data_IF_048219996113
#
_entry.id   IF_048219996113
#
_cell.length_a   1.000
_cell.length_b   1.000
_cell.length_c   1.000
_cell.angle_alpha   90.00
_cell.angle_beta   90.00
_cell.angle_gamma   90.00
#
_symmetry.space_group_name_H-M   'P 1'
#
loop_
_entity.id
_entity.type
_entity.pdbx_description
1 polymer ?
#
# COMPACT_ATOMS: atom_id res chain seq x y z
N UNK A 1 19.99 -10.98 -9.25
CA UNK A 1 18.66 -11.19 -8.67
C UNK A 1 18.70 -10.36 -7.81
N UNK A 2 19.19 -9.57 -7.50
CA UNK A 2 19.14 -9.13 -5.50
C UNK A 2 18.68 -7.49 -5.85
N UNK A 3 18.99 -6.64 -6.90
CA UNK A 3 19.19 -5.24 -6.76
C UNK A 3 17.65 -4.56 -6.24
N UNK A 4 16.95 -5.57 -7.51
CA UNK A 4 15.30 -4.96 -7.24
C UNK A 4 14.29 -5.77 -5.91
N UNK A 5 15.03 -6.77 -5.69
CA UNK A 5 14.11 -7.69 -4.10
C UNK A 5 15.13 -6.51 -3.16
N UNK A 6 16.32 -6.08 -3.09
CA UNK A 6 16.61 -5.00 -1.87
C UNK A 6 16.17 -3.64 -1.99
N UNK A 7 15.62 -3.11 -3.56
CA UNK A 7 14.83 -1.96 -3.38
C UNK A 7 13.74 -1.83 -2.59
N UNK A 8 12.65 -2.95 -3.25
CA UNK A 8 11.38 -3.50 -2.35
C UNK A 8 11.62 -3.58 -0.85
N UNK A 9 12.39 -4.35 -0.12
CA UNK A 9 12.52 -4.54 1.15
C UNK A 9 12.78 -3.45 1.28
N UNK A 10 13.73 -2.59 1.20
CA UNK A 10 13.82 -0.59 1.93
C UNK A 10 12.44 -0.07 1.62
N UNK A 11 11.86 0.10 0.59
CA UNK A 11 10.48 0.61 0.32
C UNK A 11 9.10 -0.11 1.26
N UNK A 12 9.07 -1.15 1.61
CA UNK A 12 8.56 -2.21 2.68
C UNK A 12 8.99 -1.66 3.99
N UNK A 13 10.13 -1.49 4.80
CA UNK A 13 10.59 -1.19 5.81
C UNK A 13 10.31 0.40 6.12
N UNK A 14 10.52 1.29 5.14
CA UNK A 14 9.88 2.86 5.26
C UNK A 14 8.68 3.21 5.51
N UNK A 15 7.99 2.31 4.27
CA UNK A 15 6.29 1.91 4.30
C UNK A 15 5.85 1.58 5.50
N UNK A 16 6.34 0.40 6.12
CA UNK A 16 6.16 0.35 7.54
C UNK A 16 6.27 0.77 8.54
N UNK A 17 7.64 1.93 8.79
CA UNK A 17 7.98 2.76 9.70
C UNK A 17 7.17 4.22 9.68
N UNK A 18 6.96 4.15 8.65
CA UNK A 18 5.49 5.37 8.36
C UNK A 18 4.43 4.69 8.67
N UNK A 19 3.84 3.26 8.17
CA UNK A 19 2.48 2.78 9.69
C UNK A 19 2.50 2.37 10.80
N UNK A 20 3.69 2.63 11.20
CA UNK A 20 3.95 2.73 12.84
C UNK A 20 3.78 4.18 13.32
N UNK A 21 4.19 5.27 12.80
CA UNK A 21 3.95 6.59 13.30
C UNK A 21 3.01 7.00 13.24
N UNK A 22 1.71 6.35 11.93
CA UNK A 22 0.64 6.78 11.92
C UNK A 22 -0.14 6.35 13.29
N UNK A 23 0.10 4.51 13.07
CA UNK A 23 -0.46 4.01 14.59
C UNK A 23 -0.50 4.46 15.77
N UNK A 24 0.84 5.22 16.29
CA UNK A 24 1.26 5.37 17.27
C UNK A 24 -0.04 7.28 17.50
N UNK A 25 0.28 7.77 16.55
CA UNK A 25 -0.99 8.97 16.09
C UNK A 25 -2.27 8.47 16.67
N UNK A 26 -2.99 7.45 16.01
CA UNK A 26 -4.13 6.38 16.34
C UNK A 26 -4.33 6.23 17.89
N UNK A 27 -3.21 5.95 18.49
CA UNK A 27 -2.83 5.27 20.12
C UNK A 27 -3.27 7.18 21.28
N UNK A 28 -2.17 8.04 20.57
CA UNK A 28 -2.21 8.62 20.92
C UNK A 28 -3.77 9.99 21.11
N UNK A 29 -4.22 10.10 20.21
CA UNK A 29 -5.52 10.28 19.56
C UNK A 29 -6.58 9.43 20.86
N UNK A 30 -6.47 8.03 21.33
CA UNK A 30 -7.52 7.08 22.20
C UNK A 30 -6.94 7.66 23.21
N UNK A 31 -5.62 7.84 23.93
CA UNK A 31 -5.59 8.01 25.39
C UNK A 31 -5.81 9.03 25.87
N UNK A 32 -5.61 10.34 24.91
CA UNK A 32 -5.64 11.83 25.27
C UNK A 32 -7.12 12.09 25.63
N UNK A 33 -8.34 11.30 25.45
CA UNK A 33 -10.06 11.90 25.03
C UNK A 33 -10.35 11.55 26.36
N UNK A 34 -9.44 11.40 27.58
CA UNK A 34 -10.20 11.44 28.82
C UNK A 34 -9.74 12.97 29.65
N UNK A 35 -8.77 13.51 29.18
CA UNK A 35 -8.51 14.80 29.92
C UNK A 35 -7.34 15.92 28.86
N UNK A 36 -7.76 15.82 27.58
CA UNK A 36 -6.95 16.83 26.20
C UNK A 36 -7.49 18.39 26.67
N UNK A 37 -6.50 18.90 26.64
CA UNK A 37 -6.50 20.05 26.40
C UNK A 37 -6.07 20.18 25.33
N UNK A 38 -5.96 21.46 24.95
CA UNK A 38 -6.07 22.06 23.19
C UNK A 38 -4.63 21.80 22.74
N UNK A 39 -4.18 22.37 23.17
CA UNK A 39 -2.70 22.22 23.03
C UNK A 39 -2.15 20.92 22.90
N UNK A 40 -2.60 20.06 23.35
CA UNK A 40 -1.71 18.31 22.91
C UNK A 40 -2.34 18.12 21.73
N UNK A 41 -3.61 18.63 21.50
CA UNK A 41 -4.51 18.04 20.24
C UNK A 41 -4.21 18.83 19.05
N UNK A 42 -3.44 20.13 19.05
CA UNK A 42 -2.54 21.04 17.93
C UNK A 42 -1.17 20.37 17.87
N UNK A 43 -0.62 19.86 18.87
CA UNK A 43 0.83 18.96 18.34
C UNK A 43 0.51 17.77 18.06
N UNK A 44 -0.64 17.18 18.22
CA UNK A 44 -1.09 15.51 17.39
C UNK A 44 -1.57 16.18 15.60
N UNK A 45 -2.13 17.27 16.04
CA UNK A 45 -2.66 17.22 14.51
C UNK A 45 -0.83 18.12 13.60
N UNK A 46 -0.28 19.06 13.62
CA UNK A 46 1.14 19.31 13.56
C UNK A 46 1.88 18.03 13.11
N UNK A 47 2.09 17.30 13.90
CA UNK A 47 3.20 16.19 13.52
C UNK A 47 2.02 15.02 12.55
N UNK A 48 0.59 15.17 12.51
CA UNK A 48 -0.13 14.40 11.34
C UNK A 48 0.35 14.75 10.33
N UNK A 49 0.50 16.38 9.65
CA UNK A 49 0.83 16.94 9.20
C UNK A 49 2.12 16.84 8.41
N UNK A 50 3.40 16.83 9.24
CA UNK A 50 4.60 16.73 9.06
C UNK A 50 4.69 15.15 8.72
N UNK A 51 3.69 14.51 9.11
CA UNK A 51 3.71 12.70 8.81
C UNK A 51 3.10 12.58 6.67
N UNK A 52 2.14 13.64 6.86
CA UNK A 52 1.13 13.24 5.93
C UNK A 52 2.04 13.76 4.46
N UNK A 53 2.72 15.08 4.55
CA UNK A 53 3.66 15.64 3.71
C UNK A 53 5.07 14.88 3.38
N UNK A 54 5.43 13.97 4.18
CA UNK A 54 6.77 13.09 4.19
C UNK A 54 5.92 12.06 3.58
N UNK A 55 4.47 11.25 3.69
CA UNK A 55 3.79 10.35 3.02
C UNK A 55 3.63 10.60 1.52
N UNK A 56 3.38 12.13 1.27
CA UNK A 56 3.06 12.97 -0.08
C UNK A 56 3.75 12.52 -0.97
N UNK A 57 5.03 13.01 -0.26
CA UNK A 57 6.80 13.52 -0.95
C UNK A 57 7.34 12.33 -1.40
N UNK A 58 7.26 11.23 -0.46
CA UNK A 58 7.36 9.93 -0.70
C UNK A 58 7.10 9.02 -1.40
N UNK A 59 5.74 9.29 -2.05
CA UNK A 59 4.59 8.10 -2.79
C UNK A 59 5.15 8.92 -4.17
N UNK A 60 5.24 10.33 -4.30
CA UNK A 60 5.68 11.09 -5.72
C UNK A 60 7.10 10.59 -6.07
N UNK A 61 7.91 10.40 -4.86
CA UNK A 61 9.46 9.96 -5.32
C UNK A 61 9.65 8.84 -5.75
N UNK A 62 8.82 7.87 -5.10
CA UNK A 62 8.52 6.20 -5.31
C UNK A 62 7.58 5.77 -6.46
N UNK A 63 6.85 6.70 -7.04
CA UNK A 63 5.76 6.22 -7.88
C UNK A 63 6.25 5.89 -8.92
N UNK A 64 7.40 6.81 -9.91
CA UNK A 64 8.19 6.19 -11.21
C UNK A 64 8.88 4.92 -11.09
N UNK A 65 9.52 4.54 -9.68
CA UNK A 65 10.36 3.73 -9.85
C UNK A 65 9.25 2.27 -9.41
N UNK A 66 8.35 2.31 -8.31
CA UNK A 66 7.81 1.62 -7.96
C UNK A 66 7.06 0.68 -9.68
N UNK A 67 6.93 2.24 -10.36
CA UNK A 67 6.11 1.43 -11.88
C UNK A 67 7.60 0.80 -13.26
N UNK A 68 8.79 1.00 -12.99
CA UNK A 68 9.50 -0.18 -13.93
C UNK A 68 9.52 -0.95 -12.89
N UNK A 69 9.46 -1.38 -11.73
CA UNK A 69 9.71 -2.27 -11.12
C UNK A 69 8.48 -3.66 -11.40
N UNK A 70 7.67 -2.83 -11.09
CA UNK A 70 6.44 -3.58 -11.56
C UNK A 70 6.13 -4.28 -13.28
N UNK A 71 6.60 -3.18 -14.14
CA UNK A 71 6.64 -3.96 -15.59
C UNK A 71 8.48 -4.81 -15.23
N UNK A 72 9.17 -4.97 -14.86
CA UNK A 72 10.36 -5.72 -14.53
C UNK A 72 9.10 -7.10 -14.03
N UNK A 73 8.89 -7.07 -13.32
CA UNK A 73 8.30 -8.11 -12.79
C UNK A 73 6.77 -8.75 -13.55
N UNK A 74 5.87 -7.77 -14.23
CA UNK A 74 5.38 -8.21 -15.17
C UNK A 74 6.05 -8.94 -16.11
N UNK A 75 6.95 -9.02 -17.01
CA UNK A 75 7.81 -8.86 -18.08
C UNK A 75 8.39 -10.59 -17.72
N UNK A 76 8.72 -10.41 -16.57
CA UNK A 76 9.43 -12.24 -15.78
C UNK A 76 8.12 -12.81 -15.96
N UNK A 77 7.22 -12.74 -15.37
CA UNK A 77 6.10 -13.49 -15.11
C UNK A 77 5.31 -14.25 -16.36
N UNK A 78 5.18 -13.09 -17.58
CA UNK A 78 5.04 -13.51 -18.87
C UNK A 78 6.39 -14.17 -19.65
N UNK A 79 7.12 -13.86 -19.36
CA UNK A 79 8.61 -14.86 -20.02
C UNK A 79 8.39 -16.31 -19.44
N UNK A 80 8.56 -16.41 -18.13
CA UNK A 80 8.22 -17.41 -17.39
C UNK A 80 7.09 -18.33 -17.63
N UNK A 81 5.77 -17.49 -17.84
CA UNK A 81 4.61 -18.45 -18.08
C UNK A 81 5.13 -18.67 -19.79
N UNK A 82 5.45 -17.75 -20.84
CA UNK A 82 6.05 -18.66 -22.24
C UNK A 82 6.72 -19.72 -22.37
N UNK A 83 8.25 -19.69 -21.36
CA UNK A 83 9.05 -20.62 -22.09
C UNK A 83 8.25 -22.00 -20.87
N UNK A 84 7.00 -22.07 -19.82
CA UNK A 84 6.95 -23.46 -19.27
C UNK A 84 6.46 -23.70 -20.46
N UNK A 85 5.22 -23.19 -21.32
CA UNK A 85 4.43 -23.78 -22.61
C UNK A 85 4.94 -24.42 -23.38
N UNK A 86 6.48 -23.98 -23.36
CA UNK A 86 7.01 -24.31 -24.68
C UNK A 86 7.17 -25.85 -24.05
N UNK A 87 7.30 -27.02 -24.82
CA UNK A 87 7.01 -28.27 -24.15
C UNK A 87 8.56 -29.06 -23.81
N UNK A 88 9.64 -28.14 -24.78
CA UNK A 88 11.16 -28.54 -24.70
C UNK A 88 12.16 -27.85 -23.35
N UNK A 89 11.48 -28.63 -22.39
CA UNK A 89 12.19 -28.27 -21.28
C UNK A 89 12.75 -29.17 -20.31
N UNK A 90 14.35 -29.10 -19.72
CA UNK A 90 14.68 -30.03 -19.11
C UNK A 90 14.22 -29.90 -17.45
N UNK A 91 14.16 -30.56 -16.73
CA UNK A 91 13.44 -30.69 -15.44
C UNK A 91 13.89 -29.49 -14.32
N UNK A 92 15.50 -29.35 -14.52
CA UNK A 92 16.53 -28.46 -14.53
C UNK A 92 16.08 -26.94 -14.34
N UNK A 93 15.89 -26.77 -15.59
CA UNK A 93 15.35 -25.28 -16.09
C UNK A 93 14.10 -25.13 -15.94
N UNK A 94 12.91 -26.18 -15.81
CA UNK A 94 11.76 -25.72 -15.18
C UNK A 94 11.76 -25.69 -13.96
N UNK A 95 12.67 -25.88 -12.72
CA UNK A 95 12.48 -25.28 -11.62
C UNK A 95 13.26 -24.44 -11.25
N UNK A 96 14.13 -23.44 -12.17
CA UNK A 96 14.45 -22.46 -12.19
C UNK A 96 13.42 -21.47 -12.60
N UNK A 97 12.91 -21.14 -13.49
CA UNK A 97 11.62 -20.72 -13.91
C UNK A 97 10.79 -20.55 -13.05
N UNK A 98 10.17 -21.86 -12.51
CA UNK A 98 9.17 -21.64 -11.54
C UNK A 98 9.82 -20.92 -9.91
N UNK A 99 10.53 -20.79 -10.23
CA UNK A 99 11.41 -20.16 -8.41
C UNK A 99 11.22 -18.78 -8.93
N UNK A 100 12.00 -18.09 -10.13
CA UNK A 100 11.82 -17.09 -10.64
C UNK A 100 10.70 -16.61 -10.26
N UNK A 101 9.69 -17.04 -11.46
CA UNK A 101 8.24 -16.36 -11.56
C UNK A 101 7.61 -16.52 -9.94
N UNK A 102 7.66 -17.51 -9.15
CA UNK A 102 6.78 -17.86 -7.78
C UNK A 102 7.65 -16.64 -6.86
N UNK A 103 8.89 -16.07 -6.87
CA UNK A 103 9.80 -15.05 -6.21
C UNK A 103 9.31 -13.89 -6.69
N UNK A 104 8.85 -13.72 -8.17
CA UNK A 104 7.99 -12.21 -8.71
C UNK A 104 6.84 -12.13 -8.39
N UNK A 105 5.91 -13.19 -8.21
CA UNK A 105 4.74 -13.20 -7.69
C UNK A 105 4.81 -12.80 -5.99
N UNK A 106 5.54 -13.54 -5.34
CA UNK A 106 5.49 -13.53 -3.91
C UNK A 106 6.08 -12.05 -3.28
N UNK A 107 7.18 -11.40 -4.44
CA UNK A 107 7.42 -9.69 -4.11
C UNK A 107 6.50 -8.84 -4.65
N UNK A 108 5.57 -8.87 -5.44
CA UNK A 108 4.78 -8.40 -6.03
C UNK A 108 3.36 -8.31 -4.85
N UNK A 109 3.61 -9.40 -4.34
CA UNK A 109 1.76 -9.79 -2.95
C UNK A 109 2.91 -8.77 -1.84
N UNK A 110 4.12 -8.75 -1.21
CA UNK A 110 4.36 -8.46 -0.22
C UNK A 110 4.47 -6.70 -0.11
N UNK A 111 4.62 -6.05 -1.84
CA UNK A 111 5.05 -4.61 -2.29
C UNK A 111 3.54 -4.25 -2.02
N UNK A 112 2.63 -4.72 -2.76
CA UNK A 112 1.33 -4.48 -2.36
C UNK A 112 0.53 -4.16 -0.99
N UNK A 113 0.49 -5.37 -0.55
CA UNK A 113 0.28 -5.84 0.89
C UNK A 113 1.00 -4.16 1.74
N UNK A 114 2.45 -4.23 1.68
CA UNK A 114 3.07 -3.26 2.95
C UNK A 114 2.33 -1.85 2.21
N UNK A 115 2.16 -1.72 0.81
CA UNK A 115 1.83 -0.14 0.14
C UNK A 115 0.03 -0.48 0.62
N UNK A 116 -0.29 -0.81 -0.02
CA UNK A 116 -1.75 -0.60 1.22
C UNK A 116 -2.35 -0.98 2.87
N UNK A 117 -1.23 -0.77 3.31
CA UNK A 117 -1.39 -0.58 5.25
C UNK A 117 -1.22 0.89 5.16
N UNK A 118 -0.87 2.12 4.49
CA UNK A 118 -0.68 3.56 5.14
C UNK A 118 -2.13 3.88 4.66
N UNK A 119 -2.65 3.76 3.42
CA UNK A 119 -4.36 3.78 3.96
C UNK A 119 -5.23 3.69 4.50
N UNK A 120 -5.09 2.02 5.01
CA UNK A 120 -5.73 1.37 5.78
C UNK A 120 -5.46 2.32 7.36
N UNK A 121 -4.35 2.51 7.60
CA UNK A 121 -3.62 3.06 8.61
C UNK A 121 -4.88 4.31 9.01
N UNK A 122 -4.63 5.38 7.77
CA UNK A 122 -5.69 6.58 7.66
C UNK A 122 -6.62 6.58 7.95
N UNK A 123 -6.98 5.81 7.04
CA UNK A 123 -8.68 5.80 7.30
C UNK A 123 -9.26 5.60 8.52
N UNK A 124 -7.99 4.21 9.31
CA UNK A 124 -8.63 3.79 10.74
C UNK A 124 -8.13 5.12 12.02
N UNK A 125 -7.38 6.62 11.58
CA UNK A 125 -7.62 8.21 12.33
C UNK A 125 -8.47 8.59 11.61
N UNK A 126 -9.06 8.59 10.47
CA UNK A 126 -10.40 9.38 10.56
C UNK A 126 -11.37 8.78 11.00
N UNK A 127 -11.63 7.37 10.83
CA UNK A 127 -13.16 6.74 11.22
C UNK A 127 -12.40 6.89 12.85
N UNK A 128 -11.77 7.10 13.76
CA UNK A 128 -11.83 7.33 15.11
C UNK A 128 -11.66 8.42 15.48
N UNK A 129 -11.20 9.38 14.74
CA UNK A 129 -11.73 11.12 14.57
C UNK A 129 -13.55 11.49 14.60
N UNK A 130 -14.02 10.52 13.66
CA UNK A 130 -15.26 10.84 13.56
C UNK A 130 -15.88 10.48 14.62
N UNK A 131 -15.60 9.05 14.82
CA UNK A 131 -16.49 8.65 16.71
C UNK A 131 -16.24 9.31 17.77
N UNK A 132 -15.18 10.32 17.68
CA UNK A 132 -14.57 11.00 18.69
C UNK A 132 -15.69 12.62 18.84
N UNK A 133 -15.74 12.72 17.26
CA UNK A 133 -16.91 13.86 17.11
C UNK A 133 -18.18 13.62 17.85
N UNK A 134 -18.63 12.49 17.09
CA UNK A 134 -19.98 11.84 17.89
C UNK A 134 -20.07 11.98 19.43
N UNK A 135 -18.92 11.61 19.95
CA UNK A 135 -19.00 11.45 21.38
C UNK A 135 -18.90 12.69 22.13
N UNK A 136 -18.43 14.10 21.23
CA UNK A 136 -18.38 15.36 21.91
C UNK A 136 -19.50 16.21 21.55
N UNK A 137 -20.27 15.76 20.62
CA UNK A 137 -21.83 15.77 20.40
C UNK A 137 -22.43 15.57 21.21
N UNK A 138 -22.49 14.42 21.67
CA UNK A 138 -23.29 13.41 22.02
C UNK A 138 -22.95 14.09 23.97
N UNK A 139 -21.73 14.59 24.30
CA UNK A 139 -21.72 15.39 25.89
C UNK A 139 -21.98 16.60 25.60
N UNK A 140 -22.83 17.65 24.70
CA UNK A 140 -22.87 18.90 24.42
C UNK A 140 -21.84 19.59 24.13
N UNK A 141 -20.61 19.33 23.76
CA UNK A 141 -19.21 20.42 23.95
C UNK A 141 -19.15 20.77 22.21
N UNK A 142 -20.20 20.78 21.76
CA UNK A 142 -20.86 21.18 20.37
C UNK A 142 -20.25 22.64 20.02
N UNK A 143 -19.07 22.57 19.03
CA UNK A 143 -18.09 23.93 18.81
C UNK A 143 -16.65 24.16 19.65
N UNK A 144 -16.39 23.14 20.24
CA UNK A 144 -15.07 23.02 21.24
C UNK A 144 -14.18 23.21 19.87
N UNK A 145 -13.11 23.79 21.01
CA UNK A 145 -12.01 23.63 19.82
C UNK A 145 -11.29 22.64 19.31
N UNK A 146 -11.59 21.86 20.28
CA UNK A 146 -11.18 20.43 20.41
C UNK A 146 -11.84 19.57 18.58
N UNK A 147 -13.31 19.76 18.29
CA UNK A 147 -14.16 19.25 17.79
C UNK A 147 -13.87 19.79 16.60
N UNK A 148 -13.40 21.35 15.98
CA UNK A 148 -12.62 21.77 14.93
C UNK A 148 -11.60 20.91 14.22
N UNK A 149 -10.81 20.92 15.32
CA UNK A 149 -9.28 20.25 15.13
C UNK A 149 -9.66 18.25 14.60
N UNK A 150 -10.23 18.03 15.46
CA UNK A 150 -10.68 16.88 14.77
C UNK A 150 -11.22 17.15 13.77
N UNK A 151 -12.41 17.35 13.72
CA UNK A 151 -13.23 17.40 12.36
C UNK A 151 -11.90 17.62 11.06
N UNK A 152 -11.42 18.33 11.34
CA UNK A 152 -10.32 18.76 9.97
C UNK A 152 -9.14 17.35 10.10
N UNK A 153 -8.60 16.69 10.91
CA UNK A 153 -8.54 15.73 10.99
C UNK A 153 -9.30 14.64 9.69
N UNK A 154 -10.41 14.42 10.18
CA UNK A 154 -11.66 13.84 9.52
C UNK A 154 -11.96 13.90 7.95
N UNK A 155 -11.66 14.87 7.77
CA UNK A 155 -11.98 15.83 6.06
C UNK A 155 -10.68 15.51 5.69
N UNK A 156 -9.41 14.90 6.07
CA UNK A 156 -8.06 15.58 5.10
C UNK A 156 -8.37 13.85 3.99
N UNK A 157 -7.93 13.87 3.11
CA UNK A 157 -8.00 12.99 2.31
C UNK A 157 -6.74 11.96 2.38
N UNK A 158 -7.43 10.85 1.76
CA UNK A 158 -6.32 9.25 1.89
C UNK A 158 -5.76 9.58 1.13
N UNK A 159 -4.24 9.11 1.28
CA UNK A 159 -3.15 9.02 0.50
C UNK A 159 -3.24 7.42 0.29
N UNK A 160 -2.87 7.42 -0.79
CA UNK A 160 -2.65 6.01 -2.07
C UNK A 160 -1.10 6.12 -1.99
N UNK A 161 -0.57 5.03 -2.08
CA UNK A 161 0.62 4.85 -3.06
C UNK A 161 -0.02 4.65 -4.50
N UNK A 162 0.55 5.06 -5.56
CA UNK A 162 0.53 5.03 -6.81
C UNK A 162 1.62 4.81 -7.59
N UNK A 163 2.09 3.72 -8.50
CA UNK A 163 2.79 4.03 -9.00
C UNK A 163 2.55 4.65 -10.88
N UNK A 164 3.17 5.66 -11.25
CA UNK A 164 3.24 5.98 -11.99
C UNK A 164 2.04 6.64 -12.35
N UNK A 165 0.99 7.33 -11.39
CA UNK A 165 -0.13 7.77 -11.37
C UNK A 165 -1.18 7.03 -12.02
N UNK A 166 -1.00 5.90 -12.32
CA UNK A 166 -1.77 4.54 -13.52
C UNK A 166 -2.38 3.65 -12.55
N UNK A 167 -1.83 3.43 -11.19
CA UNK A 167 -1.75 2.34 -10.71
C UNK A 167 -1.88 2.62 -9.15
N UNK A 168 -3.08 2.80 -7.99
CA UNK A 168 -3.11 2.84 -6.91
C UNK A 168 -2.73 1.38 -6.27
N UNK A 169 -1.86 1.18 -5.35
CA UNK A 169 -1.58 -0.04 -4.46
C UNK A 169 -2.86 -0.18 -3.50
N UNK A 170 -3.96 -0.86 -4.20
CA UNK A 170 -5.18 -1.17 -3.59
C UNK A 170 -5.34 -3.21 -3.24
N UNK A 171 -5.26 -3.39 -2.44
CA UNK A 171 -5.59 -5.06 -2.13
C UNK A 171 -6.24 -5.41 -3.55
N UNK A 172 -7.68 -4.53 -3.87
CA UNK A 172 -7.89 -5.64 -5.29
C UNK A 172 -6.58 -5.32 -6.27
N UNK A 173 -5.91 -4.48 -6.46
CA UNK A 173 -4.51 -4.63 -7.49
C UNK A 173 -4.03 -6.32 -7.74
N UNK A 174 -3.57 -6.65 -6.65
CA UNK A 174 -3.18 -7.60 -6.42
C UNK A 174 -4.21 -9.03 -7.02
N UNK A 175 -5.41 -8.77 -7.03
CA UNK A 175 -6.19 -10.08 -7.50
C UNK A 175 -6.27 -9.78 -8.72
N UNK A 176 -6.23 -8.31 -9.68
CA UNK A 176 -6.30 -7.95 -10.94
C UNK A 176 -5.21 -8.71 -11.68
N UNK A 177 -3.82 -8.42 -10.73
CA UNK A 177 -2.79 -8.65 -11.36
C UNK A 177 -2.54 -10.32 -11.56
N UNK A 178 -3.65 -10.69 -10.60
CA UNK A 178 -3.71 -12.62 -10.75
C UNK A 178 -4.43 -12.92 -11.62
N UNK A 179 -5.40 -12.51 -12.14
CA UNK A 179 -6.39 -12.44 -13.16
C UNK A 179 -5.97 -12.28 -14.41
N UNK A 180 -4.86 -11.11 -14.26
CA UNK A 180 -4.55 -10.97 -15.66
C UNK A 180 -3.46 -12.12 -16.14
N UNK A 181 -2.89 -12.31 -15.11
CA UNK A 181 -1.69 -13.67 -15.51
C UNK A 181 -2.16 -14.49 -16.02
N UNK A 182 -3.39 -14.86 -15.18
CA UNK A 182 -4.15 -15.93 -15.48
C UNK A 182 -4.86 -16.47 -16.42
N UNK A 183 -5.41 -15.65 -17.14
CA UNK A 183 -6.26 -14.82 -18.55
C UNK A 183 -5.49 -14.97 -19.74
N UNK A 184 -4.15 -14.09 -19.87
CA UNK A 184 -2.97 -14.73 -20.31
C UNK A 184 -2.59 -15.79 -20.46
N UNK A 185 -2.60 -16.58 -19.27
CA UNK A 185 -1.74 -17.96 -19.40
C UNK A 185 -2.71 -18.57 -20.60
N UNK A 186 -3.77 -18.35 -19.97
CA UNK A 186 -4.90 -19.59 -21.06
C UNK A 186 -5.12 -19.19 -22.17
N UNK A 187 -4.63 -17.38 -22.57
CA UNK A 187 -4.97 -17.46 -23.99
C UNK A 187 -3.97 -18.05 -24.71
N UNK A 188 -2.80 -18.24 -24.07
CA UNK A 188 -0.97 -18.61 -24.35
C UNK A 188 -1.34 -19.94 -24.79
N UNK A 189 -2.12 -20.55 -23.75
CA UNK A 189 -2.46 -22.34 -23.92
C UNK A 189 -2.61 -22.94 -24.99
N UNK A 190 -4.07 -21.84 -25.18
CA UNK A 190 -5.31 -22.13 -26.49
C UNK A 190 -4.46 -21.55 -27.28
N UNK A 191 -3.64 -20.48 -27.96
CA UNK A 191 -2.87 -20.34 -29.05
C UNK A 191 -2.07 -21.53 -29.79
N UNK A 192 -1.50 -22.02 -28.36
CA UNK A 192 -0.10 -22.91 -28.57
C UNK A 192 -1.03 -24.10 -28.64
N UNK A 193 -2.30 -24.33 -28.59
CA UNK A 193 -2.62 -25.93 -29.05
C UNK A 193 -3.47 -26.16 -30.23
N UNK A 194 -3.73 -24.98 -31.07
CA UNK A 194 -4.00 -24.77 -32.36
C UNK A 194 -2.63 -24.81 -33.71
N UNK A 195 -1.78 -24.04 -33.00
CA UNK A 195 -0.65 -24.37 -34.30
C UNK A 195 0.29 -25.84 -33.85
#
# INVERSE_FOLDING_TARGET
>A
MEYPCLFIMSICTLVHRYGLLLLKICKDLTENNTNSTPEKLTKILVDFNIIEKKIRLLTKTFSTPLLIILLIYFSKLFTTMSYCLRKELTPLLLFELCSNGSTSLLMMFFLTTCCSRIPDYMLRIKTKAKVLIDNQVLRGLEGSKNMYLLNRISKKDTIYLSAGGLLDFKKSFVFSTFGTVFAYGLLILNLSRIS
#
